data_IF_835329924163
#
_entry.id   IF_835329924163
#
_cell.length_a   1.000
_cell.length_b   1.000
_cell.length_c   1.000
_cell.angle_alpha   90.00
_cell.angle_beta   90.00
_cell.angle_gamma   90.00
#
_symmetry.space_group_name_H-M   'P 1'
#
loop_
_entity.id
_entity.type
_entity.pdbx_description
1 polymer ?
#
# COMPACT_ATOMS: atom_id res chain seq x y z
N UNK A 1 36.22 -45.55 32.75
CA UNK A 1 34.81 -46.11 33.04
C UNK A 1 33.59 -45.12 33.41
N UNK A 2 32.60 -44.96 31.92
CA UNK A 2 31.66 -44.35 32.43
C UNK A 2 30.58 -45.12 32.40
N UNK A 3 29.20 -45.12 33.07
CA UNK A 3 28.25 -45.79 33.60
C UNK A 3 27.35 -45.67 32.48
N UNK A 4 26.47 -46.45 31.92
CA UNK A 4 25.41 -46.33 31.45
C UNK A 4 24.32 -45.54 31.76
N UNK A 5 23.21 -45.28 30.73
CA UNK A 5 21.66 -44.27 30.92
C UNK A 5 21.09 -45.44 31.71
N UNK A 6 20.31 -44.55 32.39
CA UNK A 6 19.19 -45.62 33.17
C UNK A 6 17.91 -45.67 32.04
N UNK A 7 17.45 -46.41 31.85
CA UNK A 7 15.90 -46.54 31.13
C UNK A 7 14.42 -46.27 31.98
N UNK A 8 14.23 -44.94 31.65
CA UNK A 8 13.11 -45.10 32.55
C UNK A 8 11.51 -45.67 31.55
N UNK A 9 10.54 -46.28 32.32
CA UNK A 9 9.62 -46.96 31.32
C UNK A 9 8.31 -45.80 31.47
N UNK A 10 8.18 -45.88 30.12
CA UNK A 10 7.16 -44.77 29.83
C UNK A 10 5.99 -45.37 30.27
N UNK A 11 4.92 -45.29 31.59
CA UNK A 11 3.68 -45.34 31.70
C UNK A 11 2.09 -45.10 30.94
N UNK A 12 2.01 -45.26 29.65
CA UNK A 12 0.55 -44.59 28.96
C UNK A 12 -0.69 -44.82 30.05
N UNK A 13 -1.29 -44.15 30.36
CA UNK A 13 -3.06 -44.46 31.36
C UNK A 13 -3.51 -43.87 30.22
N UNK A 14 -4.18 -45.36 30.09
CA UNK A 14 -6.03 -45.56 29.17
C UNK A 14 -6.81 -44.35 29.27
N UNK A 15 -7.12 -43.36 28.57
CA UNK A 15 -8.08 -42.55 28.93
C UNK A 15 -9.07 -42.81 28.47
N UNK A 16 -10.39 -43.77 28.98
CA UNK A 16 -11.66 -44.24 28.41
C UNK A 16 -12.48 -43.20 28.35
N UNK A 17 -12.89 -42.24 27.14
CA UNK A 17 -13.62 -41.77 26.67
C UNK A 17 -15.31 -41.82 27.12
N UNK A 18 -15.97 -41.78 27.85
CA UNK A 18 -17.67 -42.45 27.83
C UNK A 18 -18.02 -41.15 27.09
N UNK A 19 -18.90 -41.98 25.74
CA UNK A 19 -19.73 -40.86 25.12
C UNK A 19 -20.74 -40.82 25.50
N UNK A 20 -21.37 -40.05 26.40
CA UNK A 20 -22.47 -39.61 26.65
C UNK A 20 -23.34 -38.44 26.22
N UNK A 21 -24.38 -39.19 25.20
CA UNK A 21 -25.20 -38.95 24.42
C UNK A 21 -26.14 -38.25 25.08
N UNK A 22 -26.49 -36.75 24.93
CA UNK A 22 -27.72 -36.23 25.40
C UNK A 22 -28.48 -35.74 23.95
N UNK A 23 -29.45 -36.80 23.82
CA UNK A 23 -30.47 -36.25 22.81
C UNK A 23 -31.26 -34.93 23.63
N UNK A 24 -31.30 -34.01 23.16
CA UNK A 24 -31.86 -33.24 23.04
C UNK A 24 -32.91 -32.74 21.90
N UNK A 25 -34.08 -33.73 21.99
CA UNK A 25 -34.91 -33.38 21.56
C UNK A 25 -36.46 -31.90 22.05
N UNK A 26 -35.71 -30.87 21.47
CA UNK A 26 -36.41 -29.87 21.74
C UNK A 26 -37.20 -29.70 20.47
N UNK A 27 -38.37 -29.62 20.23
CA UNK A 27 -39.25 -28.92 19.06
C UNK A 27 -39.59 -27.89 19.18
N UNK A 28 -38.64 -26.72 19.59
CA UNK A 28 -38.84 -25.62 18.65
C UNK A 28 -37.53 -24.90 18.13
N UNK A 29 -37.59 -24.99 16.55
CA UNK A 29 -36.39 -24.05 15.95
C UNK A 29 -37.07 -22.86 16.18
N UNK A 30 -36.23 -21.83 16.27
CA UNK A 30 -36.43 -21.00 15.74
C UNK A 30 -37.19 -20.59 14.66
N UNK A 31 -38.53 -20.29 14.58
CA UNK A 31 -39.27 -19.76 13.62
C UNK A 31 -38.26 -18.53 12.84
N UNK A 32 -38.23 -19.01 11.49
CA UNK A 32 -37.67 -17.64 10.88
C UNK A 32 -38.86 -16.99 10.88
N UNK A 33 -39.38 -16.13 11.37
CA UNK A 33 -40.62 -15.60 10.65
C UNK A 33 -39.82 -14.73 9.22
N UNK A 34 -40.77 -15.21 8.24
CA UNK A 34 -40.33 -13.84 7.31
C UNK A 34 -40.47 -12.80 7.60
N UNK A 35 -39.09 -12.39 7.58
CA UNK A 35 -38.57 -11.34 7.35
C UNK A 35 -39.56 -10.38 6.35
N UNK A 36 -40.44 -9.40 7.04
CA UNK A 36 -41.22 -8.77 6.46
C UNK A 36 -40.23 -7.43 4.72
N UNK A 37 -40.14 -7.59 4.07
CA UNK A 37 -39.71 -6.88 3.23
C UNK A 37 -39.83 -5.20 3.31
N UNK A 38 -40.71 -4.99 4.11
CA UNK A 38 -41.21 -3.50 4.29
C UNK A 38 -40.63 -3.28 5.98
N UNK A 39 -40.21 -4.15 6.82
CA UNK A 39 -39.69 -3.47 8.21
C UNK A 39 -38.37 -2.69 7.79
N UNK A 40 -38.88 -1.34 8.14
CA UNK A 40 -38.38 0.14 7.74
C UNK A 40 -37.27 0.08 9.01
N UNK A 41 -36.67 -1.24 9.88
CA UNK A 41 -35.20 -1.48 10.56
C UNK A 41 -34.54 -1.78 9.40
N UNK A 42 -34.65 -2.36 8.43
CA UNK A 42 -33.93 -3.32 7.67
C UNK A 42 -33.46 -2.53 6.40
N UNK A 43 -33.93 -1.06 6.20
CA UNK A 43 -33.66 -0.19 5.41
C UNK A 43 -32.81 0.90 6.63
N UNK A 44 -31.29 -0.31 6.90
CA UNK A 44 -29.90 0.16 7.75
C UNK A 44 -29.77 1.44 6.04
N UNK A 45 -30.01 2.40 6.46
CA UNK A 45 -29.42 3.76 5.93
C UNK A 45 -28.13 2.71 4.76
N UNK A 46 -27.99 2.95 3.73
CA UNK A 46 -27.37 2.71 2.87
C UNK A 46 -25.77 3.34 2.64
N UNK A 47 -24.62 3.05 3.57
CA UNK A 47 -23.79 3.74 3.98
C UNK A 47 -23.05 4.64 3.30
N UNK A 48 -23.37 5.73 2.81
CA UNK A 48 -22.73 6.38 1.18
C UNK A 48 -21.67 5.89 0.67
N UNK A 49 -21.52 5.26 -0.84
CA UNK A 49 -20.08 4.54 -0.89
C UNK A 49 -19.19 5.68 -0.93
N UNK A 50 -18.19 4.65 -0.03
CA UNK A 50 -17.36 5.90 -0.17
C UNK A 50 -16.38 5.97 -1.37
N UNK A 51 -15.97 6.71 -1.75
CA UNK A 51 -15.37 7.66 -3.04
C UNK A 51 -14.05 7.39 -2.64
N UNK A 52 -12.89 6.11 -3.43
CA UNK A 52 -11.56 5.74 -3.34
C UNK A 52 -10.86 6.90 -4.63
N UNK A 53 -9.44 7.03 -4.14
CA UNK A 53 -9.19 7.66 -5.23
C UNK A 53 -7.98 6.25 -5.95
N UNK A 54 -7.92 5.81 -6.96
CA UNK A 54 -7.23 4.83 -7.48
C UNK A 54 -6.22 5.42 -8.35
N UNK A 55 -4.83 4.93 -7.47
CA UNK A 55 -3.84 5.22 -7.91
C UNK A 55 -3.03 4.19 -8.21
N UNK A 56 -2.13 4.48 -9.60
CA UNK A 56 -0.87 3.86 -10.14
C UNK A 56 0.29 3.92 -9.76
N UNK A 57 0.96 2.73 -9.29
CA UNK A 57 2.28 3.28 -9.04
C UNK A 57 3.32 2.41 -9.93
N UNK A 58 4.79 3.21 -10.18
CA UNK A 58 5.68 2.44 -11.53
C UNK A 58 6.75 2.58 -10.88
N UNK A 59 7.47 1.55 -11.13
CA UNK A 59 8.93 1.51 -10.26
C UNK A 59 9.74 1.67 -11.91
N UNK A 60 10.68 2.68 -11.87
CA UNK A 60 11.49 2.41 -12.67
C UNK A 60 12.87 2.10 -12.11
N UNK A 61 13.54 1.02 -12.95
CA UNK A 61 14.76 0.73 -12.48
C UNK A 61 16.10 1.00 -13.35
N UNK A 62 16.70 1.98 -12.63
CA UNK A 62 18.15 2.85 -13.44
C UNK A 62 19.44 2.41 -12.81
N UNK A 63 20.58 2.41 -13.49
CA UNK A 63 21.96 2.69 -12.96
C UNK A 63 21.29 3.64 -12.10
N UNK A 64 22.69 3.70 -10.95
CA UNK A 64 22.69 4.87 -10.10
C UNK A 64 23.61 5.85 -10.62
N UNK A 65 24.39 6.07 -11.50
CA UNK A 65 24.97 6.72 -12.57
C UNK A 65 24.25 7.05 -13.92
N UNK A 66 23.14 6.86 -14.22
CA UNK A 66 22.43 6.83 -15.39
C UNK A 66 21.94 8.85 -15.25
N UNK A 67 22.39 8.94 -16.16
CA UNK A 67 22.21 10.59 -16.44
C UNK A 67 20.51 10.94 -16.05
N UNK A 68 19.21 10.11 -16.82
CA UNK A 68 18.41 9.93 -16.93
C UNK A 68 17.80 10.85 -15.03
N UNK A 69 18.26 10.02 -14.18
CA UNK A 69 18.09 9.93 -12.74
C UNK A 69 18.57 11.44 -11.99
N UNK A 70 19.56 11.78 -12.69
CA UNK A 70 20.42 12.87 -11.64
C UNK A 70 19.92 14.54 -12.33
N UNK A 71 19.72 14.44 -13.69
CA UNK A 71 19.39 15.45 -14.39
C UNK A 71 18.23 15.61 -15.31
N UNK A 72 18.33 14.96 -16.15
CA UNK A 72 17.45 14.91 -17.47
C UNK A 72 15.83 14.90 -16.81
N UNK A 73 15.34 13.91 -16.04
CA UNK A 73 14.11 14.12 -15.72
C UNK A 73 13.49 14.86 -14.87
N UNK A 74 14.63 15.47 -14.16
CA UNK A 74 14.41 17.11 -13.04
C UNK A 74 13.94 17.86 -13.91
N UNK A 75 14.23 18.07 -15.45
CA UNK A 75 14.22 19.53 -16.10
C UNK A 75 12.61 19.59 -16.57
N UNK A 76 11.92 18.20 -16.12
CA UNK A 76 10.31 18.31 -16.37
C UNK A 76 9.47 18.56 -14.97
N UNK A 77 10.07 18.16 -13.57
CA UNK A 77 10.03 17.92 -12.80
C UNK A 77 9.54 19.28 -12.27
N UNK A 78 8.72 19.92 -11.24
CA UNK A 78 8.27 21.13 -10.49
C UNK A 78 8.17 20.34 -9.04
N UNK A 79 9.49 20.93 -8.67
CA UNK A 79 10.29 20.04 -7.28
C UNK A 79 9.37 21.46 -6.12
N UNK A 80 8.96 22.57 -7.24
CA UNK A 80 8.37 24.02 -5.99
C UNK A 80 6.79 23.13 -5.50
N UNK A 81 6.52 22.37 -6.00
CA UNK A 81 5.25 22.24 -5.57
C UNK A 81 5.41 21.65 -4.18
N UNK A 82 6.80 21.12 -3.53
CA UNK A 82 6.64 20.80 -2.51
C UNK A 82 7.90 22.02 -1.59
N UNK A 83 7.04 22.27 -0.69
CA UNK A 83 7.40 22.77 0.54
C UNK A 83 9.06 23.16 0.45
N UNK A 84 9.74 24.62 0.43
CA UNK A 84 10.63 24.48 0.46
C UNK A 84 12.54 23.94 1.76
N UNK A 85 11.11 23.76 2.54
CA UNK A 85 11.84 22.99 4.02
C UNK A 85 11.85 21.66 3.73
N UNK A 86 10.70 21.50 3.49
CA UNK A 86 10.68 19.88 2.88
C UNK A 86 11.72 19.03 2.07
N UNK A 87 11.36 20.36 1.31
CA UNK A 87 12.50 19.98 -0.13
C UNK A 87 13.82 19.75 0.21
N UNK A 88 14.42 20.41 0.82
CA UNK A 88 15.13 20.63 1.35
C UNK A 88 16.05 19.73 2.48
N UNK A 89 14.96 19.34 3.55
CA UNK A 89 14.67 17.90 4.09
C UNK A 89 15.27 16.91 3.56
N UNK A 90 15.05 16.56 2.53
CA UNK A 90 14.28 15.28 1.89
C UNK A 90 15.52 15.13 0.76
N UNK A 91 16.20 16.29 0.33
CA UNK A 91 17.58 16.14 -0.63
C UNK A 91 18.51 16.01 0.25
N UNK A 92 18.81 16.69 1.43
CA UNK A 92 19.59 16.08 2.80
C UNK A 92 19.44 14.75 2.93
N UNK A 93 18.29 13.85 2.90
CA UNK A 93 17.94 12.53 3.86
C UNK A 93 18.24 11.62 1.94
N UNK A 94 18.64 12.54 0.83
CA UNK A 94 18.76 11.57 -0.57
C UNK A 94 17.55 11.23 -0.95
N UNK A 95 16.29 11.81 -0.90
CA UNK A 95 15.20 12.16 -2.05
C UNK A 95 15.79 13.45 -2.58
N UNK A 96 14.81 13.27 -3.71
CA UNK A 96 14.65 14.09 -4.08
C UNK A 96 12.69 14.07 -4.79
N UNK A 97 11.41 14.55 -4.80
CA UNK A 97 10.07 14.47 -4.67
C UNK A 97 9.66 15.84 -5.83
N UNK A 98 9.06 15.85 -6.86
CA UNK A 98 8.36 17.32 -7.48
C UNK A 98 6.84 16.40 -8.24
N UNK A 99 6.11 16.89 -9.02
CA UNK A 99 5.30 17.16 -9.56
C UNK A 99 5.48 17.37 -11.10
N UNK A 100 4.96 16.47 -12.10
CA UNK A 100 4.76 16.64 -13.20
C UNK A 100 3.43 17.08 -13.43
N UNK A 101 3.45 17.61 -14.45
CA UNK A 101 1.63 18.61 -14.76
C UNK A 101 1.63 18.35 -15.92
N UNK A 102 2.61 17.85 -16.97
CA UNK A 102 2.56 17.71 -18.55
C UNK A 102 3.12 16.21 -19.08
N UNK A 103 3.65 16.43 -20.37
CA UNK A 103 4.11 15.19 -20.94
C UNK A 103 5.56 14.73 -20.90
N UNK A 104 5.85 13.46 -20.02
CA UNK A 104 7.42 13.16 -19.99
C UNK A 104 7.79 13.21 -20.90
N UNK A 105 9.61 13.73 -21.24
CA UNK A 105 9.97 12.85 -22.29
C UNK A 105 9.76 11.44 -22.92
N UNK A 106 9.42 11.25 -24.30
CA UNK A 106 9.43 10.28 -25.05
C UNK A 106 10.13 8.58 -24.14
N UNK A 107 11.92 9.04 -24.19
CA UNK A 107 12.41 7.90 -23.79
C UNK A 107 12.46 7.70 -22.39
N UNK A 108 11.51 8.76 -21.49
CA UNK A 108 10.93 8.25 -20.58
C UNK A 108 10.05 7.00 -20.32
N UNK A 109 9.33 7.70 -21.54
CA UNK A 109 7.84 6.77 -21.58
C UNK A 109 8.22 5.49 -21.75
N UNK A 110 8.58 5.33 -22.58
CA UNK A 110 9.53 4.17 -23.33
C UNK A 110 10.25 3.07 -22.31
N UNK A 111 11.17 3.80 -21.35
CA UNK A 111 11.68 3.25 -20.58
C UNK A 111 10.59 2.83 -19.12
N UNK A 112 9.38 3.38 -18.97
CA UNK A 112 8.07 3.07 -18.20
C UNK A 112 7.27 2.15 -18.81
N UNK A 113 7.09 2.32 -19.56
CA UNK A 113 5.91 0.61 -20.63
C UNK A 113 6.91 -0.54 -20.53
N UNK A 114 8.37 -0.39 -20.77
CA UNK A 114 9.17 -1.50 -21.00
C UNK A 114 9.35 -2.06 -19.81
N UNK A 115 9.46 -1.46 -18.71
CA UNK A 115 9.58 -1.63 -17.08
C UNK A 115 8.28 -2.86 -16.92
N UNK A 116 6.77 -1.93 -17.61
CA UNK A 116 5.26 -2.08 -16.92
C UNK A 116 4.89 -3.55 -17.39
N UNK A 117 5.55 -3.76 -18.61
CA UNK A 117 5.46 -4.96 -19.41
C UNK A 117 6.39 -6.33 -18.85
N UNK A 118 7.81 -5.89 -18.48
CA UNK A 118 8.32 -6.69 -18.11
C UNK A 118 8.02 -7.35 -16.70
N UNK A 119 6.93 -6.47 -15.94
CA UNK A 119 6.63 -6.82 -14.77
C UNK A 119 5.18 -7.58 -14.59
N UNK A 120 4.38 -7.44 -15.82
CA UNK A 120 3.65 -8.08 -15.60
C UNK A 120 3.82 -9.44 -16.80
N UNK A 121 4.74 -9.66 -16.94
CA UNK A 121 5.53 -11.12 -17.14
C UNK A 121 5.75 -12.00 -16.50
N UNK A 122 6.38 -11.23 -15.70
CA UNK A 122 7.42 -12.21 -13.81
C UNK A 122 6.42 -12.24 -13.14
N UNK A 123 5.24 -11.96 -12.88
CA UNK A 123 3.62 -12.24 -12.11
C UNK A 123 4.08 -11.85 -10.80
N UNK A 124 3.27 -11.02 -10.20
CA UNK A 124 2.88 -9.78 -9.23
C UNK A 124 2.97 -9.59 -8.28
N UNK A 125 4.72 -10.52 -7.19
CA UNK A 125 5.80 -10.01 -6.30
C UNK A 125 6.72 -9.52 -7.02
N UNK A 126 7.09 -9.34 -8.22
CA UNK A 126 8.25 -8.79 -8.94
C UNK A 126 8.52 -7.78 -8.32
N UNK A 127 9.68 -7.39 -7.45
CA UNK A 127 9.68 -5.53 -6.79
C UNK A 127 9.73 -4.81 -8.20
N UNK A 128 9.61 -4.41 -8.77
CA UNK A 128 9.91 -3.33 -9.97
C UNK A 128 8.75 -3.05 -11.13
N UNK A 129 7.10 -3.52 -10.59
CA UNK A 129 6.34 -3.20 -11.62
C UNK A 129 5.67 -2.26 -11.31
N UNK A 130 4.22 -2.68 -11.97
CA UNK A 130 3.31 -1.44 -11.98
C UNK A 130 2.24 -1.91 -10.84
N UNK A 131 2.05 -1.17 -10.04
CA UNK A 131 0.95 -1.53 -8.35
C UNK A 131 -0.11 -0.35 -9.03
N UNK A 132 -1.60 -0.97 -8.75
CA UNK A 132 -2.97 -0.38 -8.58
C UNK A 132 -2.97 -0.45 -7.04
N UNK A 133 -3.64 0.58 -7.07
CA UNK A 133 -4.09 1.19 -5.08
C UNK A 133 -5.32 1.71 -5.29
N UNK A 134 -5.81 1.05 -4.48
CA UNK A 134 -7.48 1.73 -3.56
C UNK A 134 -7.06 2.57 -2.99
N UNK A 135 -7.00 3.86 -2.59
CA UNK A 135 -6.81 4.74 -1.60
C UNK A 135 -8.09 4.83 -0.63
N UNK A 136 -8.50 4.82 -0.02
CA UNK A 136 -9.24 5.36 0.89
C UNK A 136 -9.62 6.76 1.68
N UNK A 137 -9.82 7.34 1.46
CA UNK A 137 -9.58 8.98 2.31
C UNK A 137 -9.74 9.17 3.35
N UNK A 138 -8.32 9.17 4.06
CA UNK A 138 -8.17 9.04 6.05
C UNK A 138 -7.80 7.94 6.30
N UNK A 139 -7.16 6.80 5.45
CA UNK A 139 -6.92 5.33 5.58
C UNK A 139 -5.74 5.22 4.77
N UNK A 140 -4.82 5.27 6.26
CA UNK A 140 -3.05 5.48 5.16
C UNK A 140 -2.90 3.83 4.46
N UNK A 141 -2.25 4.18 3.48
CA UNK A 141 -1.89 2.51 2.47
C UNK A 141 -0.60 3.15 2.56
N UNK A 142 0.06 1.13 2.11
CA UNK A 142 1.57 1.16 2.60
C UNK A 142 1.96 0.79 1.19
N UNK A 143 2.57 1.56 0.85
CA UNK A 143 3.86 1.06 -0.16
C UNK A 143 4.99 0.58 -0.08
N UNK A 144 5.56 -0.51 -0.18
CA UNK A 144 6.36 -1.34 0.00
C UNK A 144 7.58 -1.24 -0.85
N UNK A 145 8.66 -0.54 -0.36
CA UNK A 145 9.58 -0.06 -1.17
C UNK A 145 11.13 -0.90 -1.37
N UNK A 146 11.36 -1.71 0.13
CA UNK A 146 12.11 -3.09 0.36
C UNK A 146 11.89 -3.89 1.05
N UNK A 147 11.65 -5.12 1.39
CA UNK A 147 11.28 -6.09 2.15
C UNK A 147 12.28 -6.63 2.53
N UNK A 148 12.22 -7.79 3.51
CA UNK A 148 13.04 -8.38 4.05
C UNK A 148 14.17 -8.32 4.43
N UNK A 149 14.48 -7.06 4.55
CA UNK A 149 16.05 -6.51 4.97
C UNK A 149 16.62 -7.37 6.34
N UNK A 150 17.82 -8.25 6.22
CA UNK A 150 17.82 -8.80 7.38
C UNK A 150 18.44 -7.27 8.66
N UNK A 151 19.69 -6.55 8.01
CA UNK A 151 19.71 -5.55 8.80
C UNK A 151 19.68 -4.16 7.58
N UNK A 152 19.47 -3.10 8.15
CA UNK A 152 19.35 -1.93 7.45
C UNK A 152 20.04 -1.00 8.07
N UNK A 153 20.87 -0.01 7.87
CA UNK A 153 21.91 1.38 8.53
C UNK A 153 21.07 2.72 7.75
N UNK A 154 20.22 3.24 8.59
CA UNK A 154 19.89 4.63 8.27
C UNK A 154 20.62 5.39 8.59
N UNK A 155 21.41 6.52 8.18
CA UNK A 155 21.81 7.92 8.41
C UNK A 155 20.48 9.01 8.03
N UNK A 156 19.88 9.33 9.18
CA UNK A 156 18.77 10.62 9.20
C UNK A 156 20.09 12.07 9.52
N UNK A 157 19.82 13.17 8.18
CA UNK A 157 20.00 14.37 8.67
C UNK A 157 18.48 15.27 9.20
N UNK A 158 18.62 15.40 10.07
CA UNK A 158 17.72 16.44 10.72
C UNK A 158 17.95 17.35 11.56
N UNK A 159 17.81 18.58 11.44
CA UNK A 159 18.02 19.96 11.80
C UNK A 159 19.64 20.15 12.15
N UNK A 160 20.34 19.63 11.27
CA UNK A 160 21.64 19.85 10.71
C UNK A 160 22.40 19.07 11.61
N UNK A 161 22.08 18.14 11.98
CA UNK A 161 22.18 16.60 12.80
C UNK A 161 22.46 15.36 12.43
N UNK A 162 23.56 14.79 11.89
CA UNK A 162 23.11 12.95 11.46
C UNK A 162 22.70 12.77 12.87
N UNK A 163 21.74 11.45 12.48
CA UNK A 163 21.68 10.40 13.72
C UNK A 163 21.41 9.11 12.72
N UNK A 164 22.40 8.07 13.03
CA UNK A 164 22.22 6.54 12.87
C UNK A 164 21.55 5.60 13.65
N UNK A 165 20.44 5.04 12.75
CA UNK A 165 20.09 3.77 13.33
C UNK A 165 20.66 2.62 12.64
N UNK A 166 20.34 0.98 13.28
CA UNK A 166 20.59 0.20 12.53
C UNK A 166 18.92 -0.42 12.57
N UNK A 167 18.68 -0.77 11.82
CA UNK A 167 16.95 -1.93 11.84
C UNK A 167 17.39 -3.35 11.10
N UNK A 168 16.98 -4.09 12.16
CA UNK A 168 17.20 -5.32 12.17
C UNK A 168 15.52 -5.86 11.60
N UNK A 169 15.44 -6.90 10.52
CA UNK A 169 14.44 -7.79 10.01
C UNK A 169 13.26 -6.48 9.05
N UNK A 170 14.07 -5.47 8.27
CA UNK A 170 13.55 -4.26 8.28
C UNK A 170 12.87 -4.27 6.84
N UNK A 171 11.65 -3.34 6.71
CA UNK A 171 10.90 -3.26 5.50
C UNK A 171 10.48 -1.53 5.68
N UNK A 172 11.26 -1.38 4.34
CA UNK A 172 11.18 0.01 4.02
C UNK A 172 10.03 0.40 3.03
N UNK A 173 9.05 1.74 3.62
CA UNK A 173 8.06 1.66 2.68
C UNK A 173 7.37 2.96 3.00
N UNK A 174 6.05 3.58 2.03
CA UNK A 174 6.00 5.15 1.58
C UNK A 174 4.23 4.82 2.35
N UNK A 175 4.16 5.27 3.25
CA UNK A 175 2.79 5.44 3.79
C UNK A 175 1.94 6.63 3.07
N UNK A 176 1.15 6.24 2.64
CA UNK A 176 0.08 7.27 1.43
C UNK A 176 -1.30 7.03 1.87
N UNK A 177 -1.50 8.63 1.83
CA UNK A 177 -2.81 9.26 2.01
C UNK A 177 -3.32 9.99 1.01
N UNK A 178 -4.60 9.67 -0.09
CA UNK A 178 -5.19 10.57 -1.28
C UNK A 178 -6.82 11.18 -0.47
N UNK A 179 -6.73 12.12 -0.97
CA UNK A 179 -7.85 13.01 -0.68
C UNK A 179 -8.30 13.74 -2.09
N UNK A 180 -9.72 13.20 -2.70
CA UNK A 180 -10.18 13.75 -3.87
C UNK A 180 -10.78 15.27 -3.41
N UNK A 181 -10.21 16.19 -4.17
CA UNK A 181 -10.25 17.65 -4.28
C UNK A 181 -12.23 17.87 -4.96
N UNK A 182 -12.54 18.76 -4.46
CA UNK A 182 -14.04 19.31 -5.24
C UNK A 182 -13.71 19.23 -6.88
N UNK A 183 -12.40 20.36 -6.81
CA UNK A 183 -12.13 20.41 -8.62
C UNK A 183 -11.22 19.12 -9.32
N UNK A 184 -11.48 18.25 -8.78
CA UNK A 184 -11.00 17.08 -9.50
C UNK A 184 -9.73 16.41 -9.31
N UNK A 185 -8.61 17.64 -9.00
CA UNK A 185 -7.46 17.08 -8.29
C UNK A 185 -7.53 16.16 -7.61
N UNK A 186 -6.23 15.47 -6.92
CA UNK A 186 -6.24 14.40 -5.80
C UNK A 186 -5.12 15.04 -4.70
N UNK A 187 -5.47 15.21 -3.49
CA UNK A 187 -4.50 15.48 -2.60
C UNK A 187 -3.78 14.31 -2.11
N UNK A 188 -2.32 14.35 -2.25
CA UNK A 188 -1.93 12.98 -2.07
C UNK A 188 -0.65 13.42 -1.25
N UNK A 189 -0.77 12.38 0.47
CA UNK A 189 0.31 12.81 1.27
C UNK A 189 1.24 11.22 1.07
N UNK A 190 2.28 11.95 1.65
CA UNK A 190 3.11 10.48 1.30
C UNK A 190 4.23 11.02 2.37
N UNK A 191 4.46 9.84 3.18
CA UNK A 191 5.45 9.63 4.76
C UNK A 191 6.34 8.31 4.36
N UNK A 192 7.93 8.52 4.49
CA UNK A 192 8.58 7.41 4.82
C UNK A 192 8.75 6.79 5.75
N UNK A 193 8.45 5.63 6.28
CA UNK A 193 8.21 4.89 7.18
C UNK A 193 9.58 2.98 6.78
N UNK A 194 9.97 3.26 8.25
CA UNK A 194 11.00 1.74 8.66
C UNK A 194 9.93 0.78 9.50
N UNK A 195 9.70 -0.08 8.66
CA UNK A 195 8.93 -1.37 9.95
C UNK A 195 10.46 -1.73 10.54
N UNK A 196 10.22 -2.30 11.33
CA UNK A 196 11.42 -3.19 11.71
C UNK A 196 11.40 -4.30 13.08
N UNK A 197 12.08 -4.88 13.27
CA UNK A 197 12.44 -5.87 14.41
C UNK A 197 11.22 -7.10 14.49
N UNK A 198 10.96 -7.82 15.39
CA UNK A 198 9.64 -8.80 15.32
C UNK A 198 8.44 -8.40 15.85
N UNK A 199 7.42 -9.16 14.50
CA UNK A 199 6.11 -9.12 15.03
C UNK A 199 5.47 -9.17 16.55
N UNK A 200 5.49 -8.21 17.07
CA UNK A 200 4.74 -8.14 18.35
C UNK A 200 3.11 -7.79 18.55
N UNK A 201 2.51 -7.96 19.69
CA UNK A 201 1.24 -7.23 20.05
C UNK A 201 1.55 -5.97 21.26
N UNK A 202 0.33 -5.10 20.15
CA UNK A 202 0.72 -3.48 21.22
C UNK A 202 -0.41 -3.56 21.71
N UNK A 203 -0.40 -2.37 22.22
CA UNK A 203 -1.87 -1.46 22.66
C UNK A 203 -1.62 -0.12 21.86
N UNK A 204 -2.43 -0.19 21.06
CA UNK A 204 -2.72 1.09 20.08
C UNK A 204 -3.93 2.00 20.71
N UNK A 205 -3.94 3.13 21.52
CA UNK A 205 -5.16 3.80 22.03
C UNK A 205 -5.39 4.80 20.68
N UNK A 206 -6.95 5.04 20.42
CA UNK A 206 -6.90 5.89 19.55
C UNK A 206 -8.51 6.12 20.16
N UNK A 207 -8.52 7.80 19.88
CA UNK A 207 -9.91 8.39 20.68
C UNK A 207 -10.67 7.53 21.91
N UNK A 208 -9.71 6.88 23.12
CA UNK A 208 -9.70 6.61 23.96
C UNK A 208 -10.68 5.20 24.14
N UNK A 209 -10.50 4.27 22.67
CA UNK A 209 -10.38 3.21 22.60
C UNK A 209 -8.89 2.35 22.69
N UNK A 210 -8.81 1.55 23.04
CA UNK A 210 -7.34 0.49 23.15
C UNK A 210 -7.85 -0.75 22.30
N UNK A 211 -7.04 -0.51 21.44
CA UNK A 211 -7.38 -2.04 19.94
C UNK A 211 -5.70 -2.37 20.58
N UNK A 212 -5.63 -4.07 20.14
CA UNK A 212 -4.55 -4.80 20.14
C UNK A 212 -3.96 -4.76 18.65
N UNK A 213 -3.06 -4.29 18.63
CA UNK A 213 -2.57 -4.43 17.18
C UNK A 213 -0.94 -5.54 16.90
N UNK A 214 -1.02 -6.08 15.92
CA UNK A 214 -0.65 -7.05 15.92
C UNK A 214 0.92 -6.49 14.92
N UNK A 215 2.12 -6.23 14.95
CA UNK A 215 3.06 -5.90 14.10
C UNK A 215 4.20 -5.61 14.15
N UNK A 216 5.06 -5.36 13.49
CA UNK A 216 6.61 -4.55 13.94
C UNK A 216 6.64 -3.28 14.25
N UNK A 217 7.54 -2.88 14.90
CA UNK A 217 7.39 -1.70 15.21
C UNK A 217 7.53 -0.85 13.86
N UNK A 218 7.55 0.41 14.13
CA UNK A 218 7.52 1.54 13.05
C UNK A 218 7.80 2.24 13.47
N UNK A 219 8.93 3.54 12.41
CA UNK A 219 9.84 4.27 12.68
C UNK A 219 9.31 5.23 11.13
N UNK A 220 8.60 5.98 11.74
CA UNK A 220 7.88 6.98 10.77
C UNK A 220 8.51 8.20 10.58
N UNK A 221 9.33 8.47 9.54
CA UNK A 221 9.55 10.09 9.31
C UNK A 221 9.34 11.29 8.64
N UNK A 222 8.53 11.54 10.07
CA UNK A 222 7.08 12.36 9.71
C UNK A 222 7.51 14.29 9.19
N UNK A 223 8.92 14.47 9.22
CA UNK A 223 9.88 15.75 8.99
C UNK A 223 9.94 15.62 7.52
N UNK A 224 10.08 14.30 6.72
CA UNK A 224 10.45 14.04 5.25
C UNK A 224 8.82 13.80 4.74
N UNK A 225 7.65 14.02 5.39
CA UNK A 225 6.30 13.97 5.05
C UNK A 225 5.94 14.66 4.03
N UNK A 226 5.44 14.70 2.75
CA UNK A 226 5.03 15.70 1.71
C UNK A 226 3.40 15.42 1.13
N UNK A 227 3.09 16.91 1.22
CA UNK A 227 1.57 16.78 0.72
C UNK A 227 1.53 17.86 -0.76
N UNK A 228 1.22 16.90 -1.61
CA UNK A 228 0.93 17.39 -2.68
C UNK A 228 -0.41 17.77 -3.10
N UNK A 229 -0.67 18.33 -4.46
CA UNK A 229 -2.05 18.06 -5.16
C UNK A 229 -2.05 18.31 -6.54
N UNK A 230 -1.95 17.31 -6.42
CA UNK A 230 -1.97 16.36 -8.24
C UNK A 230 -3.29 16.65 -9.41
N UNK A 231 -3.32 17.25 -10.47
CA UNK A 231 -4.27 17.26 -11.31
C UNK A 231 -4.32 15.36 -11.99
N UNK A 232 -5.16 15.27 -12.48
CA UNK A 232 -5.83 13.85 -12.77
C UNK A 232 -4.58 13.28 -13.84
N UNK A 233 -4.95 14.13 -14.49
CA UNK A 233 -3.00 13.64 -15.51
C UNK A 233 -1.79 13.91 -14.75
N UNK A 234 -1.63 14.48 -13.41
CA UNK A 234 -0.08 14.83 -12.88
C UNK A 234 0.30 13.28 -12.23
N UNK A 235 1.29 13.60 -12.11
CA UNK A 235 1.97 12.34 -11.75
C UNK A 235 3.13 13.42 -10.11
N UNK A 236 3.39 12.35 -9.53
CA UNK A 236 4.48 12.50 -8.24
C UNK A 236 5.18 11.77 -8.72
N UNK A 237 6.90 12.02 -8.55
CA UNK A 237 7.51 11.71 -9.26
C UNK A 237 8.83 11.70 -7.56
N UNK A 238 9.47 10.66 -7.69
CA UNK A 238 10.00 10.24 -6.08
C UNK A 238 11.24 9.49 -6.60
N UNK A 239 12.80 10.59 -6.45
CA UNK A 239 13.95 9.90 -6.86
C UNK A 239 14.97 9.79 -5.96
N UNK A 240 16.21 9.19 -6.12
CA UNK A 240 17.52 9.86 -5.72
C UNK A 240 18.42 11.24 -5.75
N UNK A 241 18.44 11.89 -4.43
CA UNK A 241 18.76 12.97 -4.81
C UNK A 241 20.76 13.05 -4.63
N UNK A 242 21.26 12.21 -5.06
CA UNK A 242 22.65 11.90 -4.77
C UNK A 242 23.22 11.58 -3.72
N UNK A 243 23.28 11.74 -3.08
CA UNK A 243 22.99 11.75 -1.34
C UNK A 243 24.04 10.61 -0.91
N UNK A 244 24.98 10.33 0.39
CA UNK A 244 25.73 9.32 0.49
C UNK A 244 25.04 7.96 0.74
N UNK A 245 25.80 7.01 0.63
CA UNK A 245 25.14 5.63 0.98
C UNK A 245 24.42 5.91 2.40
N UNK A 246 23.67 4.77 2.71
CA UNK A 246 22.59 4.86 3.82
C UNK A 246 22.07 5.71 4.50
N UNK A 247 21.83 6.78 3.23
CA UNK A 247 20.70 8.13 3.74
C UNK A 247 19.01 7.20 3.72
N UNK A 248 18.54 7.69 4.05
CA UNK A 248 16.88 7.38 3.95
C UNK A 248 16.46 7.05 2.33
N UNK A 249 16.63 7.95 1.69
CA UNK A 249 16.69 7.48 -0.18
C UNK A 249 17.34 6.60 -0.93
N UNK A 250 18.58 6.10 0.07
CA UNK A 250 19.44 4.98 -0.46
C UNK A 250 18.54 4.38 0.29
N UNK A 251 17.99 3.69 1.53
CA UNK A 251 17.28 2.83 1.85
C UNK A 251 16.31 2.50 1.30
N UNK A 252 15.21 3.75 0.96
CA UNK A 252 14.09 3.22 0.23
C UNK A 252 14.19 2.91 -1.24
N UNK A 253 14.94 3.75 -1.98
CA UNK A 253 15.66 3.72 -3.36
C UNK A 253 16.36 2.76 -3.78
N UNK A 254 17.12 2.17 -3.03
CA UNK A 254 18.17 1.33 -3.81
C UNK A 254 17.62 -0.26 -4.30
N UNK A 255 17.84 -0.23 -5.38
CA UNK A 255 17.31 -1.97 -5.43
C UNK A 255 18.26 -2.83 -5.11
N UNK A 256 17.81 -3.74 -4.26
CA UNK A 256 18.82 -4.89 -3.11
C UNK A 256 18.92 -6.06 -4.06
N UNK A 257 19.23 -6.02 -5.37
CA UNK A 257 19.42 -6.85 -6.29
C UNK A 257 21.18 -7.00 -6.38
N UNK A 258 21.84 -7.70 -7.30
CA UNK A 258 23.16 -7.68 -7.90
C UNK A 258 23.25 -6.22 -8.63
N UNK A 259 24.03 -5.25 -8.25
CA UNK A 259 24.54 -3.95 -8.67
C UNK A 259 24.07 -3.23 -8.33
N UNK A 260 24.43 -1.92 -9.08
CA UNK A 260 24.65 -0.30 -8.68
C UNK A 260 23.17 0.28 -8.89
N UNK A 261 21.99 -0.63 -8.60
CA UNK A 261 20.75 -0.29 -9.35
C UNK A 261 19.80 0.72 -8.31
N UNK A 262 18.73 1.76 -8.55
CA UNK A 262 18.06 2.23 -7.83
C UNK A 262 16.55 2.55 -8.59
N UNK A 263 15.73 2.93 -7.55
CA UNK A 263 14.59 2.50 -8.24
C UNK A 263 14.16 4.75 -8.10
N UNK A 264 13.39 4.93 -9.42
CA UNK A 264 12.77 6.07 -9.42
C UNK A 264 11.25 5.76 -9.10
N UNK A 265 10.30 6.18 -8.41
CA UNK A 265 8.47 6.20 -8.32
C UNK A 265 8.39 6.85 -8.86
N UNK A 266 6.89 6.56 -9.71
CA UNK A 266 6.08 7.30 -10.02
C UNK A 266 4.74 7.35 -9.62
N UNK A 267 4.17 8.27 -9.46
CA UNK A 267 2.46 7.44 -8.31
C UNK A 267 1.46 9.12 -9.13
N UNK A 268 0.81 7.88 -10.03
CA UNK A 268 0.04 8.82 -10.46
C UNK A 268 -1.60 8.70 -10.43
N UNK A 269 -2.84 9.71 -10.26
CA UNK A 269 -4.26 9.54 -10.05
C UNK A 269 -4.87 8.65 -11.27
N UNK A 270 -5.76 7.42 -11.14
CA UNK A 270 -6.48 7.16 -12.45
C UNK A 270 -7.90 7.58 -12.81
N UNK A 271 -8.33 8.53 -11.73
CA UNK A 271 -9.47 9.12 -11.84
C UNK A 271 -9.65 9.21 -10.41
N UNK A 272 -11.54 9.13 -10.14
CA UNK A 272 -12.29 8.77 -8.81
C UNK A 272 -13.28 7.36 -9.29
N UNK A 273 -12.94 6.41 -8.13
CA UNK A 273 -13.82 5.24 -8.55
C UNK A 273 -14.66 5.01 -7.00
N UNK A 274 -15.92 5.10 -6.96
CA UNK A 274 -16.53 4.09 -5.91
C UNK A 274 -15.99 2.65 -5.20
N UNK A 275 -15.91 2.63 -4.26
CA UNK A 275 -15.15 1.43 -3.86
C UNK A 275 -16.11 0.15 -3.79
N UNK A 276 -15.69 -0.75 -4.67
CA UNK A 276 -16.11 -2.05 -5.19
C UNK A 276 -17.11 -2.78 -4.57
N UNK A 277 -16.85 -2.69 -3.49
CA UNK A 277 -17.50 -3.23 -2.19
C UNK A 277 -18.68 -2.23 -1.90
N UNK A 278 -18.64 -1.58 -2.04
CA UNK A 278 -20.45 -0.50 -1.65
C UNK A 278 -20.58 0.20 -3.17
N UNK A 279 -20.07 -0.27 -4.14
CA UNK A 279 -20.77 0.32 -5.76
C UNK A 279 -21.75 -1.36 -5.47
N UNK A 280 -22.84 -1.00 -5.21
CA UNK A 280 -23.81 -1.76 -5.02
C UNK A 280 -24.58 -2.26 -6.46
N UNK A 281 -24.86 -3.49 -6.70
CA UNK A 281 -24.96 -4.25 -7.65
C UNK A 281 -25.62 -2.98 -8.45
N UNK A 282 -25.46 -3.12 -9.56
CA UNK A 282 -26.38 -1.69 -10.42
C UNK A 282 -27.46 -2.77 -10.91
N UNK A 283 -28.75 -2.24 -10.85
CA UNK A 283 -29.95 -3.17 -11.09
C UNK A 283 -29.49 -3.32 -12.76
N UNK A 284 -29.53 -4.86 -12.83
CA UNK A 284 -29.22 -5.52 -13.96
C UNK A 284 -30.33 -5.24 -15.03
N UNK A 285 -31.06 -4.23 -15.46
CA UNK A 285 -31.96 -3.61 -16.54
C UNK A 285 -32.43 -4.90 -17.41
N UNK A 286 -32.66 -5.74 -17.27
CA UNK A 286 -32.86 -6.98 -17.75
C UNK A 286 -34.28 -6.33 -18.59
N UNK A 287 -34.41 -5.35 -19.45
CA UNK A 287 -35.31 -5.37 -20.29
C UNK A 287 -34.90 -6.22 -21.64
N UNK A 288 -35.73 -7.96 -21.07
CA UNK A 288 -36.19 -8.94 -21.81
C UNK A 288 -36.75 -8.12 -23.07
N UNK A 289 -36.36 -8.22 -24.01
CA UNK A 289 -37.21 -7.46 -25.53
C UNK A 289 -38.09 -9.06 -25.53
N UNK A 290 -39.18 -9.05 -25.34
CA UNK A 290 -40.03 -10.57 -26.00
C UNK A 290 -40.04 -10.13 -27.61
N UNK A 291 -39.74 -11.60 -27.87
CA UNK A 291 -39.78 -11.35 -29.20
C UNK A 291 -41.07 -10.87 -29.85
N UNK A 292 -41.53 -9.79 -30.34
CA UNK A 292 -42.99 -9.60 -31.14
C UNK A 292 -42.75 -10.81 -32.26
N UNK A 293 -44.33 -11.79 -31.92
CA UNK A 293 -44.39 -12.49 -32.64
C UNK A 293 -44.92 -12.05 -34.19
N UNK A 294 -44.66 -12.67 -35.37
CA UNK A 294 -45.38 -12.55 -36.84
C UNK A 294 -46.35 -12.34 -36.80
N UNK A 295 -47.10 -11.28 -37.20
CA UNK A 295 -48.33 -11.15 -37.52
C UNK A 295 -48.74 -11.76 -38.98
N UNK A 296 -49.50 -13.06 -38.65
CA UNK A 296 -50.06 -13.92 -40.16
C UNK A 296 -51.38 -12.78 -40.94
N UNK A 297 -50.83 -12.26 -41.94
CA UNK A 297 -51.61 -11.81 -42.49
C UNK A 297 -52.13 -12.91 -43.93
N UNK A 298 -53.60 -13.01 -43.62
CA UNK A 298 -54.17 -14.32 -44.58
C UNK A 298 -54.13 -13.19 -45.95
#
# INVERSE_FOLDING_TARGET
MRPPPATVPWLLPLLVIAAGGCAIVGETGPRIDTVDADDPRLTSAAKPAQRTVPVEVLFLRCAADDPLLHDDIWTHVDEQAVDTERRRALNANGLRVGVVSGRLPPAFVERLATSADAADMVGGDAPGARRRLQLLPGRGSELVTAARLPSLVILEQRDGSVRGGTYHDATTQLALDAHPAADGRVRLEMVPEIRHGPVEKSWAGEDGMFRLETGQRRHRLDYLGVEVTLPLDGMLLIGPAGAPSSSVGDGLLRDQGEGNTVRLLVIRPLGRSLDPVFAGSEPVDSEIALPVAPSITD
#
